data_IF_513457562517
#
_entry.id   IF_513457562517
#
_cell.length_a   1.000
_cell.length_b   1.000
_cell.length_c   1.000
_cell.angle_alpha   90.00
_cell.angle_beta   90.00
_cell.angle_gamma   90.00
#
_symmetry.space_group_name_H-M   'P 1'
#
loop_
_entity.id
_entity.type
_entity.pdbx_description
1 polymer ?
#
# COMPACT_ATOMS: atom_id res chain seq x y z
N UNK A 1 -3.31 22.82 -0.63
CA UNK A 1 -4.68 22.93 -0.60
C UNK A 1 -4.67 22.50 0.72
N UNK A 2 -5.55 23.13 1.25
CA UNK A 2 -6.02 22.64 3.09
C UNK A 2 -6.74 20.87 2.98
N UNK A 3 -6.56 19.98 3.97
CA UNK A 3 -7.10 18.84 4.13
C UNK A 3 -8.75 19.07 3.93
N UNK A 4 -9.21 20.12 5.01
CA UNK A 4 -10.18 20.23 5.13
C UNK A 4 -11.38 20.46 3.94
N UNK A 5 -10.84 20.80 2.80
CA UNK A 5 -11.87 21.01 1.40
C UNK A 5 -12.46 20.01 0.60
N UNK A 6 -11.17 18.54 1.73
CA UNK A 6 -11.57 17.42 0.78
C UNK A 6 -12.79 16.63 1.21
N UNK A 7 -13.43 15.83 0.25
CA UNK A 7 -14.60 15.01 1.20
C UNK A 7 -14.57 14.36 1.57
N UNK A 8 -15.14 13.71 2.93
CA UNK A 8 -15.35 12.79 3.49
C UNK A 8 -13.76 12.70 4.60
N UNK A 9 -12.63 14.37 4.33
CA UNK A 9 -12.53 14.96 5.76
C UNK A 9 -13.32 15.44 6.85
N UNK A 10 -13.96 15.21 7.92
CA UNK A 10 -14.22 15.52 9.07
C UNK A 10 -13.16 16.34 9.96
N UNK A 11 -13.05 16.99 10.55
CA UNK A 11 -12.48 17.45 11.82
C UNK A 11 -11.90 16.72 12.29
N UNK A 12 -12.47 15.38 13.12
CA UNK A 12 -11.63 14.18 13.50
C UNK A 12 -10.74 14.09 12.70
N UNK A 13 -11.04 13.41 11.63
CA UNK A 13 -10.14 12.59 10.34
C UNK A 13 -8.94 13.74 9.84
N UNK A 14 -9.16 14.99 9.97
CA UNK A 14 -7.89 15.88 9.91
C UNK A 14 -7.19 16.15 10.84
N UNK A 15 -7.73 16.29 11.96
CA UNK A 15 -6.67 16.30 13.15
C UNK A 15 -5.92 14.52 13.36
N UNK A 16 -6.70 13.76 12.91
CA UNK A 16 -6.02 12.42 13.07
C UNK A 16 -4.58 12.20 11.75
N UNK A 17 -5.31 12.75 10.75
CA UNK A 17 -3.96 12.89 9.77
C UNK A 17 -2.67 13.90 9.67
N UNK A 18 -3.23 14.99 10.67
CA UNK A 18 -1.93 16.11 11.01
C UNK A 18 -0.87 15.44 12.26
N UNK A 19 -1.94 14.76 12.80
CA UNK A 19 -0.82 13.79 14.09
C UNK A 19 0.17 12.52 13.36
N UNK A 20 -0.35 12.45 12.37
CA UNK A 20 0.31 11.25 11.35
C UNK A 20 1.19 12.08 10.22
N UNK A 21 1.44 13.01 10.33
CA UNK A 21 2.66 13.87 9.93
C UNK A 21 1.71 13.91 8.19
N UNK A 22 0.52 13.68 8.10
CA UNK A 22 -0.14 14.49 6.90
C UNK A 22 -1.07 15.66 7.30
N UNK A 23 -0.38 16.92 6.44
CA UNK A 23 -0.90 18.16 7.05
C UNK A 23 -1.88 18.58 5.65
N UNK A 24 -1.07 18.47 4.27
CA UNK A 24 -1.63 18.96 3.14
C UNK A 24 -1.78 17.85 2.40
N UNK A 25 -2.73 18.35 1.26
CA UNK A 25 -2.99 17.14 -0.17
C UNK A 25 -1.26 16.67 -0.04
N UNK A 26 -0.29 17.49 -0.68
CA UNK A 26 0.48 17.02 -1.36
C UNK A 26 1.41 16.15 -0.16
N UNK A 27 1.56 15.78 1.39
CA UNK A 27 1.46 15.03 1.85
C UNK A 27 0.94 14.01 1.85
N UNK A 28 -0.90 13.88 1.58
CA UNK A 28 -1.27 12.77 1.23
C UNK A 28 -1.20 12.02 0.05
N UNK A 29 -0.72 12.70 -1.46
CA UNK A 29 -0.39 12.44 -2.35
C UNK A 29 1.14 11.37 -2.72
N UNK A 30 2.01 12.19 -1.75
CA UNK A 30 3.11 11.81 -1.28
C UNK A 30 3.41 10.66 -0.49
N UNK A 31 2.07 10.17 0.10
CA UNK A 31 1.87 9.04 1.28
C UNK A 31 1.69 7.57 0.67
N UNK A 32 3.08 7.42 -0.41
CA UNK A 32 3.10 6.26 -0.93
C UNK A 32 2.28 4.51 -0.11
N UNK A 33 1.68 4.22 -0.67
CA UNK A 33 1.35 2.21 -0.22
C UNK A 33 2.83 1.74 0.25
N UNK A 34 2.62 1.13 1.21
CA UNK A 34 3.58 0.25 1.97
C UNK A 34 3.64 -1.16 0.45
N UNK A 35 2.89 -1.26 0.26
CA UNK A 35 2.72 -2.52 -0.41
C UNK A 35 1.84 -2.72 -1.56
N UNK A 36 1.35 -3.37 -2.97
CA UNK A 36 0.46 -3.60 -3.30
C UNK A 36 0.28 -5.17 -3.31
N UNK A 37 -1.07 -6.00 -3.57
CA UNK A 37 -1.39 -6.65 -3.59
C UNK A 37 -2.14 -6.87 -4.85
N UNK A 38 -1.71 -8.23 -5.58
CA UNK A 38 -2.16 -8.57 -6.97
C UNK A 38 -3.69 -9.81 -6.25
N UNK A 39 -4.55 -9.13 -6.85
CA UNK A 39 -6.47 -9.94 -6.25
C UNK A 39 -6.73 -10.26 -7.71
N UNK A 40 -6.43 -9.75 -8.65
CA UNK A 40 -6.00 -10.08 -10.37
C UNK A 40 -6.34 -11.77 -10.45
N UNK A 41 -5.70 -12.52 -9.81
CA UNK A 41 -6.21 -13.79 -9.83
C UNK A 41 -6.88 -14.74 -8.83
N UNK A 42 -8.04 -14.96 -8.41
CA UNK A 42 -8.17 -15.77 -7.20
C UNK A 42 -8.05 -17.44 -7.93
N UNK A 43 -7.77 -18.09 -6.61
CA UNK A 43 -7.14 -18.93 -6.71
C UNK A 43 -8.49 -20.15 -5.99
N UNK A 44 -8.51 -21.01 -6.50
CA UNK A 44 -9.24 -22.48 -5.29
C UNK A 44 -8.17 -23.57 -3.87
N UNK A 45 -8.85 -23.58 -3.44
CA UNK A 45 -8.15 -24.03 -2.70
C UNK A 45 -8.36 -25.89 -2.81
N UNK A 46 -8.99 -25.76 -3.36
CA UNK A 46 -8.79 -27.36 -3.90
C UNK A 46 -8.19 -27.88 -4.56
N UNK A 47 -7.22 -26.60 -5.50
CA UNK A 47 -6.77 -26.91 -6.52
C UNK A 47 -5.23 -26.26 -6.29
N UNK A 48 -5.15 -25.70 -5.31
CA UNK A 48 -4.18 -25.28 -5.01
C UNK A 48 -2.36 -26.19 -4.36
N UNK A 49 -1.78 -25.77 -4.24
CA UNK A 49 -0.44 -26.57 -3.28
C UNK A 49 0.27 -25.72 -2.53
N UNK A 50 0.99 -26.48 -1.78
CA UNK A 50 1.56 -25.79 -0.40
C UNK A 50 2.95 -25.07 -1.16
N UNK A 51 3.18 -24.37 -0.81
CA UNK A 51 4.10 -23.13 -1.08
C UNK A 51 3.61 -22.46 -2.61
N UNK A 52 2.04 -22.31 -2.81
CA UNK A 52 1.80 -21.32 -3.77
C UNK A 52 1.15 -20.24 -3.11
N UNK A 53 1.89 -19.15 -3.10
CA UNK A 53 1.43 -17.74 -3.18
C UNK A 53 0.08 -17.23 -3.83
N UNK A 54 -1.31 -17.46 -2.59
CA UNK A 54 -2.09 -17.31 -3.76
C UNK A 54 -3.58 -16.62 -3.20
N UNK A 55 -4.19 -15.89 -3.74
CA UNK A 55 -5.42 -15.07 -3.01
C UNK A 55 -6.77 -16.15 -3.43
N UNK A 56 -7.61 -15.86 -1.74
CA UNK A 56 -8.85 -16.81 -1.99
C UNK A 56 -9.57 -15.87 -1.79
N UNK A 57 -11.21 -16.29 -2.12
CA UNK A 57 -12.42 -15.46 -1.85
C UNK A 57 -12.97 -16.88 -0.92
N UNK A 58 -13.51 -16.53 0.17
CA UNK A 58 -14.30 -17.31 0.73
C UNK A 58 -14.82 -16.77 2.25
N UNK A 59 -15.61 -17.40 2.89
CA UNK A 59 -15.58 -17.31 4.46
C UNK A 59 -15.17 -18.34 5.60
N UNK A 60 -15.55 -17.63 6.72
CA UNK A 60 -14.74 -18.14 7.91
C UNK A 60 -15.97 -18.78 8.60
N UNK A 61 -15.50 -19.96 8.80
CA UNK A 61 -16.48 -20.88 8.76
C UNK A 61 -16.69 -21.38 10.38
N UNK A 62 -15.60 -21.08 11.41
CA UNK A 62 -15.41 -20.58 13.00
C UNK A 62 -13.95 -20.17 13.11
N UNK A 63 -13.94 -19.15 14.30
CA UNK A 63 -12.75 -18.92 14.40
C UNK A 63 -12.54 -18.88 16.18
N UNK A 64 -11.50 -19.02 17.03
CA UNK A 64 -11.58 -18.34 18.44
C UNK A 64 -10.11 -18.52 18.38
N UNK A 65 -9.57 -18.21 19.99
CA UNK A 65 -8.37 -17.93 20.68
C UNK A 65 -8.09 -19.36 20.98
N UNK A 66 -7.42 -19.64 20.76
CA UNK A 66 -6.37 -21.18 21.21
C UNK A 66 -5.39 -20.94 22.37
N UNK A 67 -5.29 -21.35 23.56
CA UNK A 67 -4.64 -20.77 24.62
C UNK A 67 -3.54 -22.31 24.83
N UNK A 68 -2.57 -22.33 24.47
CA UNK A 68 -1.80 -23.01 24.91
C UNK A 68 -0.06 -22.54 25.38
N UNK A 69 1.34 -22.80 25.31
CA UNK A 69 2.28 -21.89 25.42
C UNK A 69 2.53 -20.63 24.90
N UNK A 70 1.90 -20.52 23.68
CA UNK A 70 1.35 -20.04 23.50
C UNK A 70 0.20 -19.27 22.64
N UNK A 71 -0.52 -17.80 22.81
CA UNK A 71 -1.90 -17.46 22.18
C UNK A 71 -1.41 -17.21 21.06
N UNK A 72 -2.66 -18.07 20.52
CA UNK A 72 -2.90 -18.33 19.07
C UNK A 72 -4.60 -17.47 18.69
N UNK A 73 -4.45 -16.99 17.51
CA UNK A 73 -5.75 -17.07 16.69
C UNK A 73 -5.86 -17.92 15.85
N UNK A 74 -6.87 -18.64 15.53
CA UNK A 74 -7.22 -19.85 14.29
C UNK A 74 -8.35 -19.55 13.96
N UNK A 75 -8.46 -19.46 13.05
CA UNK A 75 -9.88 -19.49 11.46
C UNK A 75 -9.88 -20.48 11.19
N UNK A 76 -11.17 -20.85 10.37
CA UNK A 76 -11.13 -22.21 9.29
C UNK A 76 -11.68 -21.43 8.50
N UNK A 77 -11.37 -21.58 7.27
CA UNK A 77 -11.64 -20.77 5.99
C UNK A 77 -12.18 -21.25 4.98
N UNK A 78 -13.06 -21.68 4.39
CA UNK A 78 -13.45 -22.32 3.34
C UNK A 78 -14.30 -21.35 1.97
N UNK A 79 -13.16 -21.57 0.84
CA UNK A 79 -14.02 -21.19 -0.88
C UNK A 79 -15.27 -21.93 -1.06
N UNK A 80 -15.58 -23.01 -0.68
CA UNK A 80 -16.79 -24.57 -1.07
C UNK A 80 -15.66 -25.45 -1.91
N UNK A 81 -14.69 -25.07 -2.17
CA UNK A 81 -13.47 -26.44 -2.53
C UNK A 81 -12.72 -26.91 -1.78
N UNK A 82 -12.35 -26.69 -0.53
CA UNK A 82 -11.80 -27.28 0.28
C UNK A 82 -11.67 -26.24 1.67
N UNK A 83 -10.99 -26.21 2.23
CA UNK A 83 -10.75 -25.75 4.09
C UNK A 83 -9.17 -25.82 4.60
N UNK A 84 -8.70 -24.19 4.48
CA UNK A 84 -7.58 -24.26 5.53
C UNK A 84 -7.80 -23.45 6.73
N UNK A 85 -6.62 -23.40 7.19
CA UNK A 85 -6.60 -22.49 8.50
C UNK A 85 -5.63 -21.46 8.65
N UNK A 86 -6.16 -20.38 9.11
CA UNK A 86 -5.57 -19.49 9.33
C UNK A 86 -5.04 -19.18 10.75
N UNK A 87 -3.84 -18.63 11.05
CA UNK A 87 -3.17 -18.82 12.14
C UNK A 87 -2.53 -17.39 12.37
N UNK A 88 -2.46 -16.61 13.34
CA UNK A 88 -1.53 -15.59 14.29
C UNK A 88 -1.75 -15.70 15.30
N UNK A 89 -0.23 -15.64 15.66
CA UNK A 89 0.51 -15.59 16.76
C UNK A 89 0.20 -13.85 17.24
N UNK A 90 0.71 -12.96 16.59
CA UNK A 90 0.65 -11.58 17.33
C UNK A 90 -0.62 -11.10 16.89
N UNK A 91 -0.75 -10.39 17.83
CA UNK A 91 -2.29 -9.02 18.05
C UNK A 91 -3.37 -9.89 17.78
N UNK A 92 -3.58 -10.89 19.01
CA UNK A 92 -4.58 -12.07 18.64
C UNK A 92 -5.99 -11.28 18.89
N UNK A 93 -5.46 -10.67 19.77
CA UNK A 93 -6.70 -9.98 20.35
C UNK A 93 -7.67 -9.28 19.21
N UNK A 94 -6.74 -8.57 18.64
CA UNK A 94 -7.14 -7.14 17.32
C UNK A 94 -7.77 -8.52 16.25
N UNK A 95 -7.13 -9.76 15.84
CA UNK A 95 -7.54 -10.61 15.10
C UNK A 95 -9.03 -11.10 15.91
N UNK A 96 -8.93 -11.50 16.71
CA UNK A 96 -10.25 -12.29 17.12
C UNK A 96 -11.12 -10.62 17.13
N UNK A 97 -11.17 -9.91 17.41
CA UNK A 97 -12.19 -8.88 17.24
C UNK A 97 -12.75 -8.47 15.54
N UNK A 98 -11.48 -8.82 14.78
CA UNK A 98 -11.72 -8.24 13.34
C UNK A 98 -12.21 -9.21 12.48
N UNK A 99 -12.04 -10.70 12.91
CA UNK A 99 -12.38 -11.51 12.00
C UNK A 99 -13.49 -12.36 12.82
N UNK A 100 -14.62 -12.73 12.47
CA UNK A 100 -15.61 -13.23 12.77
C UNK A 100 -16.44 -14.61 11.94
N UNK A 101 -17.14 -15.84 12.28
CA UNK A 101 -17.44 -16.30 11.60
C UNK A 101 -18.85 -16.31 10.95
N UNK A 102 -18.75 -16.78 9.53
CA UNK A 102 -20.13 -15.94 8.88
C UNK A 102 -19.54 -15.59 7.52
N UNK A 103 -18.67 -14.35 8.32
CA UNK A 103 -18.17 -13.06 7.46
C UNK A 103 -17.42 -13.90 5.82
N UNK A 104 -17.63 -13.10 5.14
CA UNK A 104 -17.02 -13.17 3.69
C UNK A 104 -15.24 -12.67 3.83
N UNK A 105 -14.29 -12.91 3.31
CA UNK A 105 -13.25 -12.24 3.51
C UNK A 105 -12.43 -12.62 2.11
N UNK A 106 -11.04 -11.65 1.69
CA UNK A 106 -9.83 -12.22 0.59
C UNK A 106 -8.63 -12.31 1.92
N UNK A 107 -8.29 -13.37 1.15
CA UNK A 107 -6.80 -13.93 1.73
C UNK A 107 -5.99 -13.75 0.56
N UNK A 108 -4.96 -13.16 1.05
CA UNK A 108 -3.37 -13.47 0.32
C UNK A 108 -2.35 -13.53 1.05
N UNK A 109 -1.91 -15.02 1.19
CA UNK A 109 -0.70 -15.41 1.68
C UNK A 109 -0.16 -16.89 0.51
N UNK A 110 1.18 -16.72 1.59
CA UNK A 110 1.81 -18.78 0.95
C UNK A 110 1.24 -19.66 1.57
N UNK A 111 0.29 -20.68 1.07
CA UNK A 111 -0.06 -21.48 1.69
C UNK A 111 1.03 -22.95 1.96
N UNK A 112 0.79 -23.20 3.19
CA UNK A 112 1.96 -23.98 4.39
C UNK A 112 0.76 -25.31 4.44
N UNK A 113 1.63 -26.34 5.42
CA UNK A 113 0.97 -27.25 5.48
C UNK A 113 0.97 -27.29 7.08
N UNK A 114 0.60 -27.93 8.00
CA UNK A 114 0.96 -28.66 9.37
C UNK A 114 0.02 -29.80 9.47
N UNK A 115 0.69 -31.16 9.89
CA UNK A 115 0.36 -32.71 9.63
C UNK A 115 -0.19 -32.93 8.22
N UNK A 116 -1.74 -32.70 8.15
CA UNK A 116 -2.49 -33.05 7.25
C UNK A 116 -3.32 -31.89 6.58
N UNK A 117 -3.22 -30.36 7.56
CA UNK A 117 -4.13 -29.55 6.87
C UNK A 117 -3.50 -28.47 6.33
N UNK A 118 -3.83 -28.29 5.40
CA UNK A 118 -3.30 -26.43 4.87
C UNK A 118 -3.83 -25.70 5.60
N UNK A 119 -2.51 -24.54 5.54
CA UNK A 119 -2.81 -23.32 6.62
C UNK A 119 -2.17 -22.18 5.88
N UNK A 120 -2.86 -21.05 6.09
CA UNK A 120 -1.77 -19.49 5.92
C UNK A 120 -1.53 -19.28 7.36
N UNK A 121 -0.42 -18.72 7.49
CA UNK A 121 0.44 -18.26 8.30
C UNK A 121 0.68 -16.52 8.64
N UNK A 122 -0.24 -15.64 9.12
CA UNK A 122 -0.36 -13.98 9.28
C UNK A 122 -0.63 -14.00 7.94
N UNK A 123 -1.46 -14.27 6.74
CA UNK A 123 -2.49 -14.07 5.69
C UNK A 123 -2.46 -12.36 5.84
N UNK A 124 -2.22 -11.24 5.00
CA UNK A 124 -3.21 -10.47 4.46
C UNK A 124 -4.57 -10.65 4.07
N UNK A 125 -5.55 -10.18 5.23
CA UNK A 125 -7.19 -10.13 4.98
C UNK A 125 -7.82 -8.88 5.08
N UNK A 126 -8.90 -9.02 4.06
CA UNK A 126 -9.58 -8.33 4.06
C UNK A 126 -11.42 -8.49 4.23
N UNK A 127 -11.96 -7.55 4.59
CA UNK A 127 -13.20 -7.92 4.31
C UNK A 127 -14.12 -7.91 3.01
N UNK A 128 -14.93 -8.72 3.11
CA UNK A 128 -15.92 -8.18 1.88
C UNK A 128 -17.26 -7.96 1.97
N UNK A 129 -17.58 -7.12 2.01
CA UNK A 129 -19.55 -7.26 2.07
C UNK A 129 -20.10 -7.97 1.48
N UNK A 130 -21.32 -8.48 2.54
CA UNK A 130 -22.23 -9.64 1.57
C UNK A 130 -22.66 -9.49 0.56
N UNK A 131 -23.21 -8.13 -0.22
CA UNK A 131 -23.93 -7.48 -0.75
C UNK A 131 -22.65 -6.83 -2.18
N UNK A 132 -21.44 -7.13 -1.83
CA UNK A 132 -20.03 -6.75 -2.45
C UNK A 132 -19.66 -7.59 -3.26
N UNK A 133 -19.59 -7.68 -4.73
CA UNK A 133 -18.67 -8.04 -5.88
C UNK A 133 -17.51 -8.08 -5.36
N UNK A 134 -16.75 -9.42 -6.10
CA UNK A 134 -14.90 -9.48 -5.81
C UNK A 134 -14.87 -9.12 -6.87
N UNK A 135 -14.32 -7.96 -7.33
CA UNK A 135 -13.91 -7.44 -8.75
C UNK A 135 -12.72 -7.65 -9.18
N UNK A 136 -11.94 -8.73 -8.02
CA UNK A 136 -10.46 -9.01 -8.02
C UNK A 136 -9.73 -7.19 -8.54
N UNK A 137 -8.25 -7.19 -8.35
CA UNK A 137 -7.18 -5.86 -8.93
C UNK A 137 -6.12 -5.55 -8.10
N UNK A 138 -5.53 -4.73 -8.57
CA UNK A 138 -4.87 -4.57 -7.49
C UNK A 138 -4.68 -3.46 -6.11
N UNK A 139 -4.71 -3.95 -5.81
CA UNK A 139 -4.86 -3.24 -4.35
C UNK A 139 -3.37 -2.42 -3.41
N UNK A 140 -3.61 -1.16 -3.19
CA UNK A 140 -2.85 -0.82 -2.47
C UNK A 140 -3.44 -0.59 -1.11
N UNK A 141 -2.41 -1.08 -0.69
CA UNK A 141 -1.84 -1.10 1.55
C UNK A 141 -1.44 -0.40 2.13
N UNK A 142 -1.91 0.32 2.71
CA UNK A 142 -1.11 1.73 3.00
C UNK A 142 -0.80 1.47 4.55
N UNK A 143 0.63 2.02 4.96
CA UNK A 143 0.63 2.12 6.50
C UNK A 143 -0.61 2.86 7.29
N UNK A 144 -1.00 2.50 8.12
CA UNK A 144 -1.80 3.21 9.01
C UNK A 144 -1.46 3.25 10.59
N UNK A 145 -1.52 5.21 10.94
CA UNK A 145 -0.97 5.09 12.55
C UNK A 145 -2.68 4.82 13.21
N UNK A 146 -1.77 4.70 14.85
CA UNK A 146 -3.03 4.55 15.71
C UNK A 146 -4.26 5.51 15.92
N UNK A 147 -3.79 6.93 15.35
CA UNK A 147 -4.58 8.00 15.53
C UNK A 147 -5.85 7.87 14.42
N UNK A 148 -5.02 7.60 13.46
CA UNK A 148 -5.97 7.31 11.98
C UNK A 148 -6.93 6.03 12.23
N UNK A 149 -6.28 4.95 12.97
CA UNK A 149 -7.23 4.02 13.99
C UNK A 149 -8.41 4.27 14.83
N UNK A 150 -8.16 5.11 15.68
CA UNK A 150 -9.08 5.36 16.34
C UNK A 150 -9.94 6.53 15.41
N UNK A 151 -9.99 7.42 14.52
CA UNK A 151 -10.86 8.03 13.60
C UNK A 151 -11.19 7.08 12.82
N UNK A 152 -11.17 5.91 13.15
CA UNK A 152 -11.95 5.37 11.94
C UNK A 152 -11.52 5.08 10.41
N UNK A 153 -10.07 5.46 10.44
CA UNK A 153 -9.74 5.06 9.10
C UNK A 153 -8.80 3.97 8.71
N UNK A 154 -9.39 2.93 8.09
CA UNK A 154 -8.87 1.73 7.97
C UNK A 154 -8.62 1.91 6.19
N UNK A 155 -8.40 0.80 5.83
CA UNK A 155 -7.37 0.61 4.11
C UNK A 155 -8.52 0.65 3.27
N UNK A 156 -9.69 0.56 3.23
CA UNK A 156 -10.64 0.94 2.52
C UNK A 156 -10.85 2.55 2.30
N UNK A 157 -10.77 2.98 3.62
CA UNK A 157 -11.24 4.73 3.94
C UNK A 157 -10.42 5.33 3.16
N UNK A 158 -8.83 4.94 3.15
CA UNK A 158 -8.00 5.45 2.19
C UNK A 158 -7.86 5.45 0.41
N UNK A 159 -8.43 3.81 0.53
CA UNK A 159 -8.20 3.50 -0.99
C UNK A 159 -9.29 4.81 -1.42
N UNK A 160 -10.46 4.65 -1.29
CA UNK A 160 -11.78 5.71 -1.37
C UNK A 160 -11.32 7.27 -1.31
N UNK A 161 -10.51 7.71 -0.31
CA UNK A 161 -9.76 8.97 -0.16
C UNK A 161 -8.82 9.62 -1.22
N UNK A 162 -8.27 7.98 -1.79
CA UNK A 162 -7.34 8.29 -3.10
C UNK A 162 -7.78 8.44 -4.55
N UNK A 163 -9.04 7.24 -4.29
CA UNK A 163 -9.40 7.21 -5.53
C UNK A 163 -10.60 8.65 -5.83
N UNK A 164 -11.09 9.47 -5.18
CA UNK A 164 -11.70 10.36 -5.01
C UNK A 164 -11.05 11.95 -5.49
N UNK A 165 -9.79 11.42 -4.86
CA UNK A 165 -8.38 12.84 -4.75
C UNK A 165 -8.58 12.44 -6.34
N UNK A 166 -7.80 11.23 -7.16
CA UNK A 166 -7.54 11.34 -8.53
C UNK A 166 -8.72 11.39 -9.66
N UNK A 167 -9.87 11.60 -9.07
CA UNK A 167 -11.02 11.79 -9.77
C UNK A 167 -11.39 13.44 -9.75
N UNK A 168 -10.99 14.44 -9.04
CA UNK A 168 -11.05 15.70 -8.99
C UNK A 168 -10.11 16.01 -10.19
N UNK A 169 -10.55 17.29 -10.99
CA UNK A 169 -9.92 17.09 -11.85
C UNK A 169 -8.29 18.76 -11.51
N UNK A 170 -8.44 18.39 -9.97
CA UNK A 170 -8.06 20.49 -9.71
C UNK A 170 -6.84 19.91 -8.47
N UNK A 171 -5.88 18.85 -9.60
CA UNK A 171 -4.86 18.22 -8.67
C UNK A 171 -3.69 18.94 -9.03
N UNK A 172 -2.95 20.15 -8.42
CA UNK A 172 -1.72 20.93 -8.44
C UNK A 172 -1.03 20.28 -7.85
N UNK A 173 0.15 20.10 -8.54
CA UNK A 173 1.40 19.55 -7.27
C UNK A 173 2.72 20.49 -8.23
N UNK A 174 3.38 21.18 -7.38
CA UNK A 174 4.53 21.64 -7.48
C UNK A 174 5.52 20.85 -8.72
N UNK A 175 5.76 21.71 -9.66
CA UNK A 175 6.94 20.47 -10.61
C UNK A 175 8.24 20.35 -9.80
N UNK A 176 8.77 19.14 -9.42
CA UNK A 176 10.35 19.27 -8.78
C UNK A 176 11.28 18.78 -10.06
N UNK A 177 10.55 18.66 -11.43
CA UNK A 177 11.76 18.62 -12.44
C UNK A 177 11.15 19.20 -13.40
N UNK A 178 12.49 20.13 -14.24
CA UNK A 178 12.40 20.84 -15.09
C UNK A 178 11.53 19.81 -16.81
N UNK A 179 10.65 20.17 -17.50
CA UNK A 179 10.59 20.08 -18.45
C UNK A 179 11.23 19.05 -19.20
N UNK A 180 12.22 19.64 -19.51
CA UNK A 180 13.07 19.12 -20.61
C UNK A 180 13.71 17.54 -20.42
N UNK A 181 13.87 17.90 -18.76
CA UNK A 181 14.40 16.56 -18.22
C UNK A 181 13.06 15.29 -18.25
N UNK A 182 12.43 15.80 -17.86
CA UNK A 182 11.26 14.78 -18.09
C UNK A 182 10.98 14.71 -19.31
N UNK A 183 10.80 15.23 -20.41
CA UNK A 183 10.77 14.99 -22.00
C UNK A 183 12.06 14.16 -22.28
N UNK A 184 13.00 14.23 -21.76
CA UNK A 184 14.21 13.59 -22.14
C UNK A 184 14.31 12.16 -21.72
N UNK A 185 13.67 12.16 -20.88
CA UNK A 185 13.58 10.66 -20.06
C UNK A 185 12.01 10.33 -19.93
N UNK A 186 11.31 10.54 -21.08
CA UNK A 186 10.07 10.12 -21.36
C UNK A 186 9.06 9.81 -20.23
N UNK A 187 9.31 10.72 -19.37
CA UNK A 187 8.39 10.36 -17.86
C UNK A 187 7.03 10.91 -17.99
N UNK A 188 6.24 10.47 -17.30
CA UNK A 188 5.00 10.67 -17.25
C UNK A 188 4.85 11.84 -16.26
N UNK A 189 3.93 12.79 -16.15
CA UNK A 189 3.28 13.80 -15.06
C UNK A 189 3.26 13.50 -14.02
N UNK A 190 4.07 14.38 -12.53
CA UNK A 190 4.20 13.96 -11.28
C UNK A 190 2.92 13.20 -10.86
N UNK A 191 1.53 14.05 -11.44
CA UNK A 191 0.24 13.40 -10.99
C UNK A 191 -0.25 12.04 -11.38
N UNK A 192 0.29 11.42 -12.85
CA UNK A 192 0.14 10.61 -13.48
C UNK A 192 1.23 9.12 -12.92
N UNK A 193 2.41 9.64 -12.14
CA UNK A 193 3.28 8.72 -11.50
C UNK A 193 2.32 8.39 -10.36
N UNK A 194 2.13 9.48 -9.37
CA UNK A 194 1.46 9.23 -8.44
C UNK A 194 0.01 8.36 -8.52
N UNK A 195 -0.78 8.92 -9.75
CA UNK A 195 -2.49 8.22 -9.80
C UNK A 195 -1.69 6.50 -10.29
N UNK A 196 -0.64 5.94 -10.42
CA UNK A 196 -0.17 4.88 -11.11
C UNK A 196 -0.11 3.91 -9.86
N UNK A 197 0.67 4.71 -8.47
CA UNK A 197 0.78 4.35 -7.50
C UNK A 197 -0.36 3.67 -6.63
N UNK A 198 -1.38 4.81 -6.20
CA UNK A 198 -2.22 5.05 -5.91
C UNK A 198 -3.89 4.47 -6.07
N UNK A 199 -3.88 4.21 -7.41
CA UNK A 199 -4.82 3.77 -8.43
C UNK A 199 -4.55 3.03 -9.35
N UNK A 200 -3.33 1.63 -8.89
CA UNK A 200 -2.95 0.96 -10.52
C UNK A 200 -4.33 0.25 -10.88
N UNK A 201 -4.13 -0.04 -12.36
CA UNK A 201 -4.54 -1.03 -12.91
C UNK A 201 -4.01 -2.12 -13.37
N UNK A 202 -2.77 -2.21 -13.16
CA UNK A 202 -2.04 -3.51 -13.51
C UNK A 202 -0.78 -3.54 -12.26
N UNK A 203 0.37 -4.53 -12.06
CA UNK A 203 1.16 -4.07 -11.60
C UNK A 203 2.18 -3.66 -12.28
N UNK A 204 2.50 -3.67 -13.48
CA UNK A 204 3.45 -2.58 -14.84
C UNK A 204 2.96 -1.52 -14.18
N UNK A 205 2.02 -1.05 -13.59
CA UNK A 205 1.60 0.30 -13.37
C UNK A 205 2.48 0.78 -12.39
N UNK A 206 2.48 0.03 -11.34
CA UNK A 206 3.23 0.06 -9.60
C UNK A 206 4.66 -0.19 -9.99
N UNK A 207 4.91 -0.89 -10.66
CA UNK A 207 6.71 -1.05 -11.44
C UNK A 207 7.05 0.43 -11.44
N UNK A 208 6.30 0.46 -12.85
CA UNK A 208 6.73 1.83 -13.47
C UNK A 208 6.67 3.03 -12.54
N UNK A 209 5.47 3.20 -12.07
CA UNK A 209 5.41 4.61 -10.73
C UNK A 209 6.62 4.56 -9.99
N UNK A 210 6.48 3.37 -9.52
CA UNK A 210 7.90 3.45 -8.45
C UNK A 210 9.21 3.41 -9.26
N UNK A 211 9.50 3.02 -9.98
CA UNK A 211 10.64 3.72 -11.10
C UNK A 211 10.89 5.22 -11.35
N UNK A 212 9.75 5.62 -11.33
CA UNK A 212 9.70 7.10 -12.18
C UNK A 212 9.91 8.09 -10.51
N UNK A 213 8.91 7.23 -9.40
CA UNK A 213 9.42 8.03 -7.85
C UNK A 213 10.41 8.32 -7.26
N UNK A 214 11.41 7.28 -7.49
CA UNK A 214 12.94 6.89 -7.41
C UNK A 214 14.00 7.84 -8.42
N UNK A 215 13.38 7.40 -9.39
CA UNK A 215 14.64 9.26 -10.32
C UNK A 215 13.90 10.30 -9.67
N UNK A 216 12.41 10.68 -9.51
CA UNK A 216 12.64 12.02 -9.12
C UNK A 216 13.48 12.50 -7.60
N UNK A 217 13.07 11.09 -6.39
CA UNK A 217 13.71 11.42 -5.49
C UNK A 217 15.38 11.73 -5.66
N UNK A 218 15.87 10.57 -6.52
CA UNK A 218 17.60 10.91 -6.43
C UNK A 218 17.86 12.29 -7.34
N UNK A 219 17.30 12.41 -8.16
CA UNK A 219 17.81 13.40 -9.43
C UNK A 219 18.29 14.96 -8.84
N UNK A 220 17.81 15.58 -7.47
CA UNK A 220 17.97 16.70 -7.12
C UNK A 220 18.97 16.26 -6.38
N UNK A 221 19.71 15.42 -5.86
CA UNK A 221 21.10 14.76 -4.97
C UNK A 221 22.01 14.72 -6.15
N UNK A 222 21.68 14.17 -7.10
CA UNK A 222 22.54 13.99 -7.92
C UNK A 222 22.91 15.50 -8.74
N UNK A 223 21.72 16.11 -8.81
CA UNK A 223 22.28 18.09 -9.58
C UNK A 223 23.02 18.55 -8.54
N UNK A 224 22.64 18.28 -7.09
CA UNK A 224 23.51 18.67 -6.20
C UNK A 224 25.22 18.64 -6.18
N UNK A 225 24.87 17.18 -6.23
CA UNK A 225 26.38 16.38 -6.21
C UNK A 225 27.29 16.50 -7.52
N UNK A 226 26.59 16.64 -8.42
CA UNK A 226 27.19 17.23 -10.01
C UNK A 226 27.86 19.09 -9.77
N UNK A 227 27.10 19.41 -9.50
CA UNK A 227 26.99 21.13 -8.58
C UNK A 227 27.96 21.36 -7.63
N UNK A 228 28.85 20.82 -7.26
CA UNK A 228 29.50 20.59 -5.71
C UNK A 228 30.78 20.32 -6.74
N UNK A 229 30.98 18.82 -7.33
CA UNK A 229 31.94 18.43 -7.86
C UNK A 229 32.69 19.55 -8.98
N UNK A 230 31.96 20.20 -9.74
CA UNK A 230 32.38 21.29 -10.74
C UNK A 230 32.79 22.37 -10.09
N UNK A 231 31.97 22.85 -9.15
CA UNK A 231 32.38 24.22 -8.13
C UNK A 231 33.95 23.61 -7.54
N UNK A 232 34.28 22.91 -7.21
CA UNK A 232 35.32 22.17 -6.80
C UNK A 232 36.39 22.15 -7.78
N UNK A 233 36.21 21.67 -9.00
CA UNK A 233 37.41 21.28 -9.77
C UNK A 233 37.46 22.99 -10.49
N UNK A 234 36.46 24.07 -10.59
CA UNK A 234 36.81 25.31 -11.00
C UNK A 234 37.77 26.07 -10.23
N UNK A 235 37.34 25.82 -8.45
CA UNK A 235 38.55 26.47 -7.35
C UNK A 235 39.93 26.12 -7.42
N UNK A 236 39.56 24.65 -7.99
CA UNK A 236 41.75 23.48 -8.03
C UNK A 236 42.19 24.44 -9.30
N UNK A 237 41.15 24.70 -10.06
CA UNK A 237 41.55 25.35 -11.91
C UNK A 237 42.44 27.00 -11.66
N UNK A 238 41.85 27.50 -10.63
CA UNK A 238 42.05 28.88 -10.25
C UNK A 238 43.21 28.98 -9.20
N UNK A 239 43.35 27.79 -8.66
CA UNK A 239 44.27 28.13 -7.50
C UNK A 239 45.75 27.80 -8.38
N UNK A 240 45.95 26.93 -9.48
CA UNK A 240 47.06 26.42 -10.38
C UNK A 240 47.55 27.42 -11.23
N UNK A 241 46.83 28.97 -11.74
CA UNK A 241 46.36 30.21 -12.30
C UNK A 241 47.28 31.12 -11.61
N UNK A 242 47.14 30.71 -10.43
CA UNK A 242 47.53 31.90 -9.09
C UNK A 242 48.96 31.30 -8.94
N UNK A 243 49.77 30.21 -9.26
CA UNK A 243 50.92 29.81 -8.52
C UNK A 243 51.85 29.65 -9.76
N UNK A 244 51.59 30.18 -10.88
CA UNK A 244 52.56 30.53 -11.76
C UNK A 244 52.84 32.07 -12.01
#
# INVERSE_FOLDING_TARGET
MDLNYLPGLGPKRVSALKKSGLSTVADLLYNIPRTWLDQTQVASIGTSRVGDKVVLVGRVLRCGLVRSRTTRFIAYFSDGTGEIQILFFKATSYWSKKISAGSRYVLVGTLGEFGRTLQMVHPEIQVIEENDEYHGGIVPVYSISEACHEAKMEQKFFRLLYANLFKSQNLSIPRICPRELTDFLEMPSVIEILRRLHCPRSMGDVYQGRKCLKVLELLPFCLRMIKRRRALLYRGSERKLIKQ
#
